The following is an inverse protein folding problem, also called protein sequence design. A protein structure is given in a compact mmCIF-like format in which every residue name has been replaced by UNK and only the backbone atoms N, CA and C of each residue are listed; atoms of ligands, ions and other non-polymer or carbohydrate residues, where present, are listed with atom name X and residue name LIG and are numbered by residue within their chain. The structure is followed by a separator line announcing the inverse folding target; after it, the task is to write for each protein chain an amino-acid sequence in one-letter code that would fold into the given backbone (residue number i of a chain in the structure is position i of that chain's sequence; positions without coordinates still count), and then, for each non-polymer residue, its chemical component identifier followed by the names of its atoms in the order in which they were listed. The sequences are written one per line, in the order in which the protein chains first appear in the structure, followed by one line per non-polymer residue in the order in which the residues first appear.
data_IF_607537662347
#
_entry.id   IF_607537662347
#
_cell.length_a   1.000
_cell.length_b   1.000
_cell.length_c   1.000
_cell.angle_alpha   90.00
_cell.angle_beta   90.00
_cell.angle_gamma   90.00
#
_symmetry.space_group_name_H-M   'P 1'
#
loop_
_entity.id
_entity.type
_entity.pdbx_description
1 polymer ?
#
# COMPACT_ATOMS: atom_id res chain seq x y z
N UNK A 1 11.14 4.85 -34.11
CA UNK A 1 10.36 3.33 -33.69
C UNK A 1 10.22 3.41 -32.28
N UNK A 2 8.96 3.51 -31.77
CA UNK A 2 8.49 3.53 -30.68
C UNK A 2 8.85 1.76 -29.57
N UNK A 3 9.58 2.08 -28.25
CA UNK A 3 9.89 0.62 -27.90
C UNK A 3 8.26 0.00 -27.42
N UNK A 4 8.11 -1.38 -28.51
CA UNK A 4 7.06 -1.85 -27.75
C UNK A 4 6.96 -2.26 -26.51
N UNK A 5 5.38 -2.63 -25.85
CA UNK A 5 5.14 -2.59 -24.61
C UNK A 5 6.18 -4.43 -24.54
N UNK A 6 6.00 -5.40 -25.51
CA UNK A 6 7.11 -6.45 -25.18
C UNK A 6 8.05 -6.47 -24.60
N UNK A 7 9.24 -5.08 -25.38
CA UNK A 7 10.50 -4.80 -25.18
C UNK A 7 10.05 -4.39 -23.77
N UNK A 8 9.61 -3.63 -23.33
CA UNK A 8 10.12 -3.06 -21.74
C UNK A 8 9.65 -3.81 -20.81
N UNK A 9 8.23 -5.18 -20.96
CA UNK A 9 8.83 -5.90 -20.12
C UNK A 9 9.98 -7.27 -20.31
N UNK A 10 10.55 -7.12 -21.29
CA UNK A 10 12.15 -8.24 -21.24
C UNK A 10 13.47 -7.28 -20.03
N UNK A 11 13.20 -5.79 -20.63
CA UNK A 11 14.30 -4.84 -19.89
C UNK A 11 13.87 -4.68 -18.49
N UNK A 12 12.39 -5.14 -17.84
CA UNK A 12 11.91 -4.73 -16.14
C UNK A 12 12.38 -6.16 -15.94
N UNK A 13 12.12 -7.39 -16.25
CA UNK A 13 12.35 -8.70 -15.97
C UNK A 13 14.38 -8.33 -15.37
N UNK A 14 15.33 -8.05 -16.31
CA UNK A 14 16.51 -7.75 -16.58
C UNK A 14 16.71 -6.98 -15.21
N UNK A 15 16.09 -6.33 -15.49
CA UNK A 15 16.32 -4.93 -13.71
C UNK A 15 16.67 -5.93 -12.62
N UNK A 16 14.62 -6.50 -12.65
CA UNK A 16 14.65 -7.35 -11.30
C UNK A 16 15.31 -8.00 -11.08
N UNK A 17 15.76 -9.24 -12.16
CA UNK A 17 16.93 -10.12 -11.48
C UNK A 17 18.16 -9.46 -11.45
N UNK A 18 18.83 -8.31 -12.10
CA UNK A 18 20.04 -7.35 -11.64
C UNK A 18 20.31 -7.22 -10.25
N UNK A 19 19.18 -6.41 -9.85
CA UNK A 19 18.91 -5.78 -8.68
C UNK A 19 18.58 -6.63 -7.26
N UNK A 20 17.35 -7.63 -7.77
CA UNK A 20 17.10 -8.70 -6.87
C UNK A 20 15.69 -8.54 -6.41
N UNK A 21 14.67 -8.95 -6.20
CA UNK A 21 13.51 -8.60 -5.36
C UNK A 21 13.18 -7.98 -4.13
N UNK A 22 15.01 -8.27 -3.05
CA UNK A 22 14.51 -7.60 -1.88
C UNK A 22 14.66 -6.04 -1.97
N UNK A 23 15.78 -5.31 -3.16
CA UNK A 23 15.90 -4.11 -3.10
C UNK A 23 14.95 -3.50 -3.70
N UNK A 24 14.04 -4.13 -4.48
CA UNK A 24 13.00 -3.69 -5.16
C UNK A 24 11.87 -3.28 -4.21
N UNK A 25 11.56 -4.18 -3.68
CA UNK A 25 10.24 -4.30 -2.83
C UNK A 25 10.51 -2.91 -1.63
N UNK A 26 11.68 -3.03 -1.07
CA UNK A 26 11.79 -2.06 -0.30
C UNK A 26 11.35 -0.39 -1.00
N UNK A 27 12.14 0.20 -1.92
CA UNK A 27 11.86 1.25 -3.07
C UNK A 27 10.64 1.48 -3.30
N UNK A 28 10.06 0.02 -3.50
CA UNK A 28 8.23 0.39 -4.24
C UNK A 28 7.66 0.45 -3.18
N UNK A 29 8.10 -0.10 -1.93
CA UNK A 29 7.00 0.48 -0.76
C UNK A 29 7.37 1.78 -0.44
N UNK A 30 8.65 2.42 -0.58
CA UNK A 30 8.53 3.61 -0.23
C UNK A 30 7.97 4.84 -1.27
N UNK A 31 8.15 4.36 -2.47
CA UNK A 31 7.32 4.92 -3.79
C UNK A 31 6.24 5.25 -3.51
N UNK A 32 5.48 3.77 -3.56
CA UNK A 32 4.23 3.62 -3.31
C UNK A 32 3.35 4.94 -2.28
N UNK A 33 4.25 4.34 -0.95
CA UNK A 33 3.93 6.13 -0.09
C UNK A 33 4.06 6.82 -0.66
N UNK A 34 4.75 7.67 -1.58
CA UNK A 34 4.90 8.90 -1.59
C UNK A 34 4.07 9.03 -3.14
N UNK A 35 3.45 8.21 -3.83
CA UNK A 35 2.61 7.74 -5.18
C UNK A 35 1.17 8.38 -4.56
N UNK A 36 0.95 7.05 -3.14
CA UNK A 36 -0.25 7.41 -2.59
C UNK A 36 -0.64 8.29 -1.93
N UNK A 37 0.22 9.22 -1.20
CA UNK A 37 -0.05 10.96 -0.74
C UNK A 37 -0.10 11.86 -1.92
N UNK A 38 0.43 11.53 -2.55
CA UNK A 38 0.78 12.38 -4.27
C UNK A 38 -1.03 12.13 -4.26
N UNK A 39 -1.41 10.90 -4.89
CA UNK A 39 -2.83 11.20 -5.37
C UNK A 39 -4.19 11.09 -4.29
N UNK A 40 -3.61 10.69 -3.24
CA UNK A 40 -4.54 11.51 -2.00
C UNK A 40 -4.75 12.92 -1.76
N UNK A 41 -3.31 13.66 -2.19
CA UNK A 41 -3.97 15.22 -2.10
C UNK A 41 -4.44 15.58 -3.12
N UNK A 42 -4.41 15.35 -4.35
CA UNK A 42 -4.43 15.56 -5.54
C UNK A 42 -6.24 15.46 -5.84
N UNK A 43 -6.20 14.07 -5.03
CA UNK A 43 -8.32 13.72 -4.93
C UNK A 43 -8.07 14.53 -4.00
N UNK A 44 -7.94 15.15 -2.99
CA UNK A 44 -8.63 15.92 -2.26
C UNK A 44 -8.68 17.22 -2.42
N UNK A 45 -8.12 17.78 -3.70
CA UNK A 45 -8.29 18.74 -4.20
C UNK A 45 -9.47 18.60 -5.41
N UNK A 46 -9.63 17.64 -5.68
CA UNK A 46 -10.40 17.01 -6.75
C UNK A 46 -11.82 16.18 -6.04
N UNK A 47 -11.77 15.88 -5.00
CA UNK A 47 -12.85 16.02 -4.01
C UNK A 47 -13.40 16.51 -2.68
N UNK A 48 -13.20 17.57 -2.74
CA UNK A 48 -13.93 18.96 -2.02
C UNK A 48 -15.30 19.41 -3.23
N UNK A 49 -15.40 18.58 -3.94
CA UNK A 49 -16.26 18.51 -4.99
C UNK A 49 -17.59 17.45 -4.56
N UNK A 50 -16.44 16.30 -4.21
CA UNK A 50 -17.44 14.89 -3.86
C UNK A 50 -16.56 14.04 -2.59
N UNK A 51 -17.53 13.90 -1.47
CA UNK A 51 -17.45 12.99 -0.71
C UNK A 51 -16.56 13.43 0.65
N UNK A 52 -17.24 13.84 1.46
CA UNK A 52 -17.26 13.91 3.38
C UNK A 52 -17.04 12.65 4.10
N UNK A 53 -17.08 11.86 2.98
CA UNK A 53 -17.62 9.64 3.25
C UNK A 53 -16.96 8.99 3.21
N UNK A 54 -15.51 8.90 3.44
CA UNK A 54 -14.57 7.91 3.62
C UNK A 54 -13.46 8.24 5.02
N UNK A 55 -13.89 8.77 5.81
CA UNK A 55 -12.83 8.93 7.01
C UNK A 55 -13.80 9.02 8.32
N UNK A 56 -13.84 7.61 8.35
CA UNK A 56 -14.75 6.51 9.59
C UNK A 56 -15.02 5.21 9.39
N UNK A 57 -13.91 4.54 9.05
CA UNK A 57 -14.09 3.19 8.81
C UNK A 57 -12.65 2.23 8.66
N UNK A 58 -11.77 2.84 9.50
CA UNK A 58 -10.31 2.21 9.79
C UNK A 58 -9.75 2.24 11.11
N UNK A 59 -10.19 2.84 12.30
CA UNK A 59 -9.81 2.82 13.35
C UNK A 59 -11.01 2.04 14.09
N UNK A 60 -10.75 0.76 13.92
CA UNK A 60 -11.64 -0.21 14.52
C UNK A 60 -10.72 -1.31 14.95
N UNK A 61 -9.64 -1.12 15.97
CA UNK A 61 -9.09 -2.41 16.34
C UNK A 61 -10.30 -3.58 16.44
N UNK A 62 -9.75 -4.89 16.22
CA UNK A 62 -10.70 -6.22 16.63
C UNK A 62 -10.22 -6.37 18.03
N UNK A 63 -11.75 -5.88 18.57
CA UNK A 63 -11.90 -6.48 20.42
C UNK A 63 -12.00 -7.60 20.04
N UNK A 64 -10.43 -8.21 20.23
CA UNK A 64 -10.21 -9.80 20.76
C UNK A 64 -11.14 -10.32 21.88
N UNK A 65 -12.47 -10.92 21.53
CA UNK A 65 -13.36 -11.31 22.59
C UNK A 65 -13.00 -12.94 23.32
N UNK A 66 -11.45 -13.24 22.81
CA UNK A 66 -11.12 -14.72 23.74
C UNK A 66 -11.54 -14.59 25.44
N UNK A 67 -12.10 -15.60 25.89
CA UNK A 67 -12.22 -15.59 26.98
C UNK A 67 -11.00 -16.10 27.70
N UNK A 68 -10.20 -15.73 28.17
CA UNK A 68 -8.89 -16.02 29.65
C UNK A 68 -9.74 -16.98 30.13
N UNK A 69 -9.68 -18.07 30.13
CA UNK A 69 -9.46 -19.18 31.20
C UNK A 69 -8.16 -18.78 32.32
N UNK A 70 -8.32 -19.14 33.88
CA UNK A 70 -7.38 -18.99 34.31
C UNK A 70 -7.44 -17.73 35.27
N UNK A 71 -7.42 -17.33 37.08
CA UNK A 71 -7.01 -17.54 37.66
C UNK A 71 -7.98 -17.74 39.10
N UNK A 72 -8.20 -19.03 39.59
CA UNK A 72 -6.99 -19.46 40.79
C UNK A 72 -7.02 -18.94 41.88
N UNK A 73 -7.41 -19.75 42.78
CA UNK A 73 -7.42 -19.23 44.35
C UNK A 73 -7.98 -18.82 44.89
N UNK A 74 -8.77 -19.37 45.96
CA UNK A 74 -9.02 -19.08 47.91
C UNK A 74 -10.64 -20.10 47.99
#
# INVERSE_FOLDING_TARGET
MSPSIWQILIVVLLVVLLFGRGKISALMGDMAKGIKAFKRGMADDAAEDADAKKVERAAEEPIDVTPAGQKKDA
#
